data_IF_663234760614
#
_entry.id   IF_663234760614
#
_cell.length_a   1.000
_cell.length_b   1.000
_cell.length_c   1.000
_cell.angle_alpha   90.00
_cell.angle_beta   90.00
_cell.angle_gamma   90.00
#
_symmetry.space_group_name_H-M   'P 1'
#
loop_
_entity.id
_entity.type
_entity.pdbx_description
1 polymer ?
#
# COMPACT_ATOMS: atom_id res chain seq x y z
N UNK A 1 59.36 -57.33 33.11
CA UNK A 1 59.30 -56.93 31.66
C UNK A 1 58.39 -56.03 31.69
N UNK A 2 57.82 -54.84 31.77
CA UNK A 2 56.73 -53.82 32.17
C UNK A 2 56.28 -53.41 30.60
N UNK A 3 54.95 -54.06 30.32
CA UNK A 3 54.76 -53.21 29.08
C UNK A 3 53.44 -52.23 28.99
N UNK A 4 54.27 -51.33 28.55
CA UNK A 4 53.78 -49.99 28.40
C UNK A 4 52.39 -49.63 27.46
N UNK A 5 51.42 -49.44 27.32
CA UNK A 5 50.39 -49.50 26.73
C UNK A 5 50.01 -48.26 26.24
N UNK A 6 50.63 -47.19 25.11
CA UNK A 6 50.16 -46.07 24.96
C UNK A 6 49.03 -45.93 24.05
N UNK A 7 48.39 -45.19 25.14
CA UNK A 7 46.62 -45.11 24.39
C UNK A 7 46.31 -43.42 23.56
N UNK A 8 46.37 -44.15 22.08
CA UNK A 8 46.28 -42.52 21.29
C UNK A 8 45.23 -41.85 21.47
N UNK A 9 44.70 -41.17 21.98
CA UNK A 9 43.69 -40.14 21.91
C UNK A 9 43.56 -39.09 20.21
N UNK A 10 42.44 -39.62 19.58
CA UNK A 10 42.39 -39.20 18.18
C UNK A 10 41.44 -37.97 18.18
N UNK A 11 41.85 -36.67 18.60
CA UNK A 11 40.80 -35.59 18.50
C UNK A 11 40.46 -35.36 17.25
N UNK A 12 38.87 -35.39 17.15
CA UNK A 12 38.55 -35.22 16.06
C UNK A 12 38.27 -33.42 16.33
N UNK A 13 38.79 -33.22 14.77
CA UNK A 13 38.79 -31.28 14.74
C UNK A 13 37.28 -31.33 14.33
N UNK A 14 36.52 -30.75 14.80
CA UNK A 14 34.86 -30.64 14.31
C UNK A 14 35.15 -29.21 13.45
N UNK A 15 35.76 -29.22 12.15
CA UNK A 15 35.84 -28.00 10.70
C UNK A 15 34.03 -27.26 10.95
N UNK A 16 34.21 -26.18 12.20
CA UNK A 16 32.63 -25.40 11.73
C UNK A 16 33.31 -24.73 10.97
N UNK A 17 32.10 -25.11 9.76
CA UNK A 17 31.91 -24.54 8.71
C UNK A 17 31.34 -23.12 8.96
N UNK A 18 31.61 -22.12 8.72
CA UNK A 18 31.46 -20.52 8.92
C UNK A 18 30.48 -20.51 8.22
N UNK A 19 28.67 -20.17 8.87
CA UNK A 19 27.63 -20.09 8.21
C UNK A 19 27.93 -18.87 8.09
N UNK A 20 27.74 -19.06 6.40
CA UNK A 20 27.82 -17.59 6.02
C UNK A 20 26.36 -16.82 6.11
N UNK A 21 26.76 -15.98 6.92
CA UNK A 21 25.67 -15.35 8.01
C UNK A 21 25.35 -14.23 7.25
N UNK A 22 25.11 -14.11 5.12
CA UNK A 22 24.98 -13.10 4.63
C UNK A 22 24.10 -11.96 5.14
N UNK A 23 24.90 -10.48 6.11
CA UNK A 23 23.90 -9.65 6.65
C UNK A 23 22.66 -9.18 5.09
N UNK A 24 21.29 -9.98 6.27
CA UNK A 24 20.16 -9.64 4.94
C UNK A 24 20.18 -7.68 4.76
N UNK A 25 20.22 -7.18 3.81
CA UNK A 25 20.05 -5.76 3.88
C UNK A 25 18.80 -5.47 3.43
N UNK A 26 18.77 -4.39 4.73
CA UNK A 26 17.36 -3.98 4.89
C UNK A 26 16.95 -2.61 4.17
N UNK A 27 15.57 -2.55 3.39
CA UNK A 27 15.08 -1.58 2.54
C UNK A 27 14.21 -0.42 3.60
N UNK A 28 14.13 0.76 3.57
CA UNK A 28 13.19 1.55 4.21
C UNK A 28 12.73 1.71 2.77
N UNK A 29 10.92 1.53 3.29
CA UNK A 29 10.12 1.81 2.48
C UNK A 29 8.80 3.14 2.92
N UNK A 30 8.70 4.03 2.00
CA UNK A 30 7.38 5.07 2.38
C UNK A 30 6.32 5.02 1.38
N UNK A 31 5.25 4.49 1.88
CA UNK A 31 4.12 4.60 1.56
C UNK A 31 3.17 5.76 1.74
N UNK A 32 2.31 6.21 1.10
CA UNK A 32 1.17 6.76 1.56
C UNK A 32 -0.08 6.33 1.04
N UNK A 33 -1.26 6.12 1.54
CA UNK A 33 -2.59 6.05 1.16
C UNK A 33 -2.93 7.48 1.26
N UNK A 34 -3.70 8.37 -0.07
CA UNK A 34 -4.45 9.22 0.19
C UNK A 34 -5.62 9.21 -0.83
N UNK A 35 -7.10 9.21 -0.11
CA UNK A 35 -7.96 9.84 -1.07
C UNK A 35 -8.02 11.24 -1.45
N UNK A 36 -8.03 11.85 -2.73
CA UNK A 36 -7.77 12.80 -2.92
C UNK A 36 -9.28 14.16 -3.45
N UNK A 37 -10.44 13.58 -3.14
CA UNK A 37 -11.56 13.93 -3.16
C UNK A 37 -11.08 14.98 -4.68
N UNK A 38 -10.37 14.06 -6.01
CA UNK A 38 -10.57 14.35 -7.33
C UNK A 38 -9.54 15.66 -7.27
N UNK A 39 -8.47 16.28 -6.15
CA UNK A 39 -7.95 17.08 -5.67
C UNK A 39 -8.56 18.13 -4.99
N UNK A 40 -9.76 18.37 -4.84
CA UNK A 40 -10.77 19.35 -4.53
C UNK A 40 -10.20 19.42 -2.37
N UNK A 41 -9.76 20.41 -2.23
CA UNK A 41 -9.44 20.34 -0.61
C UNK A 41 -11.47 21.31 -0.12
N UNK A 42 -11.16 21.51 1.45
CA UNK A 42 -12.00 21.75 2.20
C UNK A 42 -12.54 23.27 1.70
N UNK A 43 -11.55 23.96 1.17
CA UNK A 43 -11.29 25.61 0.06
C UNK A 43 -12.38 25.20 -0.91
N UNK A 44 -12.79 24.33 -1.00
CA UNK A 44 -13.30 23.83 -2.30
C UNK A 44 -13.00 24.20 -3.74
N UNK A 45 -10.93 24.13 -3.73
CA UNK A 45 -10.25 24.71 -4.72
C UNK A 45 -9.84 23.32 -5.51
N UNK A 46 -10.01 23.10 -6.29
CA UNK A 46 -9.05 22.36 -7.03
C UNK A 46 -7.68 22.33 -7.00
N UNK A 47 -6.76 21.75 -6.42
CA UNK A 47 -4.89 22.13 -6.94
C UNK A 47 -4.33 21.25 -6.19
N UNK A 48 -3.72 20.19 -7.43
CA UNK A 48 -2.86 19.32 -7.69
C UNK A 48 -1.41 19.96 -6.89
N UNK A 49 -0.66 20.44 -6.86
CA UNK A 49 0.57 21.49 -6.05
C UNK A 49 0.36 21.08 -4.76
N UNK A 50 -0.59 21.24 -3.95
CA UNK A 50 -1.07 20.72 -2.52
C UNK A 50 -0.59 19.33 -2.45
N UNK A 51 -1.09 18.39 -2.75
CA UNK A 51 -0.57 17.10 -3.33
C UNK A 51 0.42 16.65 -3.22
N UNK A 52 0.67 17.18 -4.54
CA UNK A 52 2.30 17.04 -4.28
C UNK A 52 3.08 17.32 -3.08
N UNK A 53 3.34 18.67 -2.95
CA UNK A 53 3.48 18.96 -1.43
C UNK A 53 3.93 17.92 -0.62
N UNK A 54 2.55 17.17 -0.02
CA UNK A 54 2.11 16.40 0.64
C UNK A 54 3.09 15.28 0.64
N UNK A 55 2.85 14.98 -0.37
CA UNK A 55 3.64 13.60 -0.90
C UNK A 55 5.18 13.59 -1.18
N UNK A 56 5.87 14.97 -0.93
CA UNK A 56 7.42 15.39 -1.51
C UNK A 56 7.80 15.43 0.63
N UNK A 57 6.90 15.89 1.09
CA UNK A 57 7.21 16.46 2.43
C UNK A 57 7.20 15.25 3.26
N UNK A 58 6.63 14.20 2.72
CA UNK A 58 6.48 12.80 3.51
C UNK A 58 7.48 11.83 3.01
N UNK A 59 8.05 12.56 1.78
CA UNK A 59 8.92 11.91 1.42
C UNK A 59 8.90 10.10 1.03
N UNK A 60 7.62 10.30 0.32
CA UNK A 60 6.76 8.86 -0.41
C UNK A 60 7.31 8.44 -1.55
N UNK A 61 7.63 7.18 -1.50
CA UNK A 61 8.39 6.47 -2.48
C UNK A 61 7.06 6.18 -3.52
N UNK A 62 5.96 5.84 -2.77
CA UNK A 62 4.59 5.26 -3.79
C UNK A 62 3.44 5.45 -2.99
N UNK A 63 3.00 6.19 -3.27
CA UNK A 63 1.53 6.40 -3.54
C UNK A 63 0.37 5.87 -3.97
N UNK A 64 -0.62 5.31 -3.43
CA UNK A 64 -1.86 4.72 -3.42
C UNK A 64 -2.71 6.04 -3.31
N UNK A 65 -3.24 6.07 -4.61
CA UNK A 65 -4.10 7.33 -4.94
C UNK A 65 -5.70 6.91 -4.72
N UNK A 66 -6.66 7.43 -4.06
CA UNK A 66 -8.07 6.92 -4.12
C UNK A 66 -8.88 8.30 -5.24
N UNK A 67 -9.97 7.66 -6.04
CA UNK A 67 -10.77 9.31 -6.21
C UNK A 67 -10.07 10.38 -7.10
N UNK A 68 -9.34 9.49 -8.33
CA UNK A 68 -8.33 9.89 -9.52
C UNK A 68 -9.31 10.30 -10.66
N UNK A 69 -9.15 11.59 -10.85
CA UNK A 69 -10.04 11.90 -12.06
C UNK A 69 -8.61 12.34 -13.26
N UNK A 70 -9.32 11.61 -14.63
CA UNK A 70 -8.24 11.84 -15.60
C UNK A 70 -9.04 12.55 -16.76
N UNK A 71 -8.92 13.19 -17.01
CA UNK A 71 -9.55 14.04 -18.10
C UNK A 71 -10.79 14.57 -18.40
N UNK A 72 -11.65 14.61 -16.87
CA UNK A 72 -12.81 14.92 -16.70
C UNK A 72 -13.03 16.08 -16.93
N UNK A 73 -14.63 16.64 -17.29
CA UNK A 73 -14.77 18.20 -17.40
C UNK A 73 -14.74 19.11 -16.18
N UNK A 74 -14.89 18.17 -14.41
CA UNK A 74 -14.76 19.20 -13.49
C UNK A 74 -13.67 19.16 -13.07
N UNK A 75 -12.23 18.70 -13.63
CA UNK A 75 -11.03 18.81 -13.20
C UNK A 75 -10.37 19.58 -14.46
N UNK A 76 -11.06 20.17 -15.73
CA UNK A 76 -10.57 21.16 -16.56
C UNK A 76 -9.75 19.91 -17.31
N UNK A 77 -10.18 19.09 -17.57
CA UNK A 77 -9.32 18.08 -18.81
C UNK A 77 -8.22 17.33 -18.53
N UNK A 78 -7.57 17.43 -17.25
CA UNK A 78 -6.18 17.26 -17.26
C UNK A 78 -5.96 15.79 -16.70
N UNK A 79 -4.48 15.28 -17.13
CA UNK A 79 -4.30 13.70 -16.35
C UNK A 79 -4.22 13.86 -15.02
N UNK A 80 -4.66 14.06 -13.82
CA UNK A 80 -4.77 14.66 -12.39
C UNK A 80 -3.01 14.10 -11.89
N UNK A 81 -3.30 12.17 -11.95
CA UNK A 81 -1.76 11.72 -11.62
C UNK A 81 -0.75 12.08 -11.84
N UNK A 82 -1.05 12.33 -13.34
CA UNK A 82 0.89 13.16 -14.45
C UNK A 82 1.16 14.37 -14.03
N UNK A 83 0.08 15.26 -13.84
CA UNK A 83 0.35 16.09 -13.28
C UNK A 83 1.13 16.41 -11.72
N UNK A 84 0.19 15.48 -10.77
CA UNK A 84 0.97 15.44 -9.31
C UNK A 84 2.47 14.54 -9.72
N UNK A 85 2.45 13.09 -10.54
CA UNK A 85 3.30 12.71 -10.68
C UNK A 85 4.21 13.64 -11.48
N UNK A 86 4.36 14.17 -12.25
CA UNK A 86 5.47 15.26 -12.92
C UNK A 86 6.21 15.97 -12.12
N UNK A 87 5.55 16.70 -11.20
CA UNK A 87 5.71 18.05 -10.22
C UNK A 87 6.92 16.87 -8.96
N UNK A 88 6.75 15.68 -8.91
CA UNK A 88 7.56 14.92 -8.08
C UNK A 88 8.29 13.96 -8.75
N UNK A 89 8.30 14.50 -10.15
CA UNK A 89 9.26 12.74 -11.12
C UNK A 89 9.22 11.71 -10.56
N UNK A 90 7.67 11.28 -10.40
CA UNK A 90 7.04 9.81 -10.37
C UNK A 90 6.41 9.15 -11.34
N UNK A 91 6.49 8.14 -11.67
CA UNK A 91 5.89 7.67 -12.59
C UNK A 91 4.28 7.23 -11.85
N UNK A 92 3.09 7.75 -12.95
CA UNK A 92 2.16 7.74 -12.87
C UNK A 92 1.07 6.23 -13.40
N UNK A 93 0.24 5.56 -12.63
CA UNK A 93 -0.18 3.95 -13.54
C UNK A 93 -1.54 4.28 -12.84
N UNK A 94 -2.50 4.45 -13.87
CA UNK A 94 -4.05 4.54 -13.64
C UNK A 94 -4.33 3.28 -13.81
N UNK A 95 -5.95 3.08 -12.68
CA UNK A 95 -6.90 2.61 -13.03
C UNK A 95 -8.11 3.10 -13.43
N UNK A 96 -8.94 3.06 -14.56
CA UNK A 96 -10.20 3.53 -14.66
C UNK A 96 -11.42 2.47 -14.26
N UNK A 97 -11.86 3.15 -12.54
CA UNK A 97 -13.10 2.50 -12.80
C UNK A 97 -14.65 2.74 -13.07
N UNK A 98 -14.88 3.84 -13.69
CA UNK A 98 -15.88 4.24 -14.21
C UNK A 98 -15.69 5.28 -15.48
N UNK A 99 -16.63 5.83 -16.62
CA UNK A 99 -16.33 6.65 -17.24
C UNK A 99 -16.97 8.00 -16.39
N UNK A 100 -16.28 9.06 -16.79
CA UNK A 100 -17.15 10.42 -15.85
C UNK A 100 -16.89 11.54 -16.27
N UNK A 101 -18.22 12.24 -16.72
CA UNK A 101 -17.81 13.53 -17.56
C UNK A 101 -17.03 13.94 -18.82
N UNK A 102 -16.73 12.83 -19.56
CA UNK A 102 -16.27 13.02 -20.76
C UNK A 102 -14.95 12.63 -20.77
N UNK A 103 -14.62 11.78 -19.32
CA UNK A 103 -13.16 11.62 -19.08
C UNK A 103 -13.55 10.43 -18.26
N UNK A 104 -12.23 9.72 -17.45
CA UNK A 104 -12.47 8.25 -16.43
C UNK A 104 -12.38 9.28 -14.87
N UNK A 105 -13.14 8.21 -14.00
CA UNK A 105 -12.62 8.39 -12.68
C UNK A 105 -11.94 6.99 -11.87
N UNK A 106 -10.99 6.59 -10.85
CA UNK A 106 -10.79 5.41 -10.33
C UNK A 106 -9.78 6.02 -9.50
N UNK A 107 -8.48 5.45 -9.94
CA UNK A 107 -7.83 5.00 -8.55
C UNK A 107 -6.34 4.89 -9.16
N UNK A 108 -5.35 5.54 -8.37
CA UNK A 108 -3.92 5.45 -9.28
C UNK A 108 -2.94 4.81 -8.36
N UNK A 109 -1.91 4.26 -8.91
CA UNK A 109 -0.41 4.58 -8.37
C UNK A 109 0.84 5.51 -8.74
N UNK A 110 1.25 6.68 -7.43
CA UNK A 110 2.47 7.12 -8.42
C UNK A 110 4.01 6.60 -7.67
N UNK A 111 4.81 6.27 -8.05
CA UNK A 111 5.97 5.51 -7.61
C UNK A 111 7.33 6.34 -7.83
N UNK A 112 8.56 6.17 -7.25
CA UNK A 112 9.94 6.70 -8.02
C UNK A 112 10.42 5.60 -8.31
N UNK A 113 10.27 4.36 -8.63
CA UNK A 113 10.76 3.55 -9.82
C UNK A 113 9.51 2.98 -10.88
N UNK A 114 10.02 2.87 -11.66
CA UNK A 114 9.10 2.21 -12.70
C UNK A 114 8.17 1.05 -12.09
N UNK A 115 7.26 0.86 -12.36
CA UNK A 115 6.29 -0.84 -12.13
C UNK A 115 6.98 -1.69 -12.97
N UNK A 116 6.89 -2.93 -12.26
CA UNK A 116 8.20 -3.96 -13.34
C UNK A 116 6.57 -4.88 -14.37
N UNK A 117 5.16 -4.63 -13.80
CA UNK A 117 3.98 -5.02 -14.09
C UNK A 117 2.87 -4.58 -13.63
N UNK A 118 1.81 -4.55 -13.98
CA UNK A 118 0.84 -3.50 -13.72
C UNK A 118 -0.82 -4.73 -13.70
N UNK A 119 -1.42 -5.32 -12.78
CA UNK A 119 -2.47 -5.64 -12.69
C UNK A 119 -3.75 -4.83 -12.80
N UNK A 120 -4.56 -4.90 -13.08
CA UNK A 120 -6.16 -4.33 -13.04
C UNK A 120 -7.28 -5.16 -12.52
N UNK A 121 -8.05 -5.53 -11.36
CA UNK A 121 -8.94 -6.38 -11.00
C UNK A 121 -10.26 -5.76 -11.03
N UNK A 122 -11.44 -5.67 -11.42
CA UNK A 122 -12.10 -5.16 -11.44
C UNK A 122 -12.74 -5.91 -10.01
N UNK A 123 -13.77 -5.01 -9.28
CA UNK A 123 -14.10 -5.57 -7.85
C UNK A 123 -15.34 -4.55 -7.86
N UNK A 124 -16.46 -5.44 -6.78
CA UNK A 124 -17.78 -5.14 -6.65
C UNK A 124 -18.22 -3.67 -5.86
N UNK A 125 -18.94 -2.95 -6.84
CA UNK A 125 -19.46 -1.90 -6.22
C UNK A 125 -21.27 -1.56 -7.18
N UNK A 126 -22.21 -1.63 -6.52
CA UNK A 126 -23.51 -1.91 -7.10
C UNK A 126 -23.78 -0.16 -7.27
N UNK A 127 -23.27 0.56 -6.74
CA UNK A 127 -23.11 2.36 -6.88
C UNK A 127 -22.33 2.70 -7.91
N UNK A 128 -21.08 2.19 -7.72
CA UNK A 128 -20.01 2.40 -8.83
C UNK A 128 -18.88 1.46 -8.40
N UNK A 129 -18.71 0.62 -9.79
CA UNK A 129 -17.79 0.09 -10.37
C UNK A 129 -16.80 0.67 -9.62
N UNK A 130 -16.13 -0.37 -9.35
CA UNK A 130 -14.99 -0.34 -8.30
C UNK A 130 -13.30 -1.58 -8.78
N UNK A 131 -12.14 -1.42 -8.62
CA UNK A 131 -11.10 -1.67 -9.29
C UNK A 131 -10.17 -1.45 -8.36
N UNK A 132 -9.35 -2.65 -8.40
CA UNK A 132 -7.99 -3.13 -7.25
C UNK A 132 -6.91 -2.98 -8.73
N UNK A 133 -5.93 -1.67 -8.62
CA UNK A 133 -4.80 -1.10 -9.19
C UNK A 133 -3.23 -2.28 -8.27
N UNK A 134 -2.74 -2.96 -9.03
CA UNK A 134 -1.70 -3.57 -8.40
C UNK A 134 -0.25 -3.40 -9.76
N UNK A 135 0.45 -2.86 -8.49
CA UNK A 135 1.89 -2.31 -9.44
C UNK A 135 3.23 -3.20 -8.57
N UNK A 136 3.63 -4.14 -9.05
CA UNK A 136 4.87 -4.72 -9.11
C UNK A 136 6.36 -3.98 -8.80
N UNK A 137 6.97 -3.98 -8.04
CA UNK A 137 8.06 -3.43 -8.14
C UNK A 137 9.30 -4.30 -7.80
N UNK A 138 10.43 -4.09 -7.68
CA UNK A 138 11.67 -5.30 -7.43
C UNK A 138 11.59 -6.57 -6.58
N UNK A 139 11.13 -5.51 -5.06
CA UNK A 139 11.16 -6.42 -3.62
C UNK A 139 9.91 -6.47 -3.47
N UNK A 140 8.97 -5.70 -3.60
CA UNK A 140 7.53 -5.66 -3.19
C UNK A 140 6.42 -5.38 -4.36
N UNK A 141 5.12 -5.45 -3.51
CA UNK A 141 4.13 -5.37 -4.47
C UNK A 141 2.78 -4.36 -3.82
N UNK A 142 2.62 -3.50 -4.71
CA UNK A 142 1.36 -2.98 -3.93
C UNK A 142 0.40 -2.49 -4.57
N UNK A 143 -0.82 -2.79 -4.02
CA UNK A 143 -2.49 -2.72 -4.41
C UNK A 143 -3.08 -1.49 -4.09
N UNK A 144 -3.71 -0.86 -4.70
CA UNK A 144 -4.67 0.24 -4.48
C UNK A 144 -5.63 -0.02 -4.67
N UNK A 145 -6.60 0.16 -3.98
CA UNK A 145 -8.69 0.22 -4.06
C UNK A 145 -9.27 1.39 -3.45
N UNK A 146 -10.41 1.60 -3.79
CA UNK A 146 -11.15 2.10 -3.10
C UNK A 146 -12.53 1.17 -3.31
N UNK A 147 -12.63 1.04 -2.28
CA UNK A 147 -14.09 -0.23 -2.07
C UNK A 147 -15.43 0.81 -1.86
N UNK A 148 -16.05 -0.22 -2.24
CA UNK A 148 -17.62 0.23 -2.09
C UNK A 148 -18.06 0.61 -0.75
N UNK A 149 -19.38 1.40 -0.81
CA UNK A 149 -19.83 1.93 0.15
C UNK A 149 -21.26 1.05 0.81
N UNK A 150 -21.59 -0.12 -0.20
CA UNK A 150 -21.95 -1.30 0.65
C UNK A 150 -21.19 -2.37 1.16
N UNK A 151 -21.62 -2.53 1.75
CA UNK A 151 -20.89 -3.63 3.14
C UNK A 151 -20.52 -5.01 1.73
N UNK A 152 -22.16 -5.54 1.70
CA UNK A 152 -21.82 -6.93 0.71
C UNK A 152 -20.74 -7.04 -0.33
N UNK A 153 -20.93 -5.79 -1.34
CA UNK A 153 -20.08 -5.63 -2.06
C UNK A 153 -18.45 -5.50 -1.52
N UNK A 154 -18.18 -5.15 -0.27
CA UNK A 154 -16.66 -5.03 0.31
C UNK A 154 -16.32 -6.52 0.50
N UNK A 155 -17.19 -7.31 1.00
CA UNK A 155 -17.31 -8.68 1.68
C UNK A 155 -16.99 -9.60 0.04
N UNK A 156 -17.94 -9.35 -0.88
CA UNK A 156 -17.63 -10.22 -2.10
C UNK A 156 -16.40 -9.67 -3.24
N UNK A 157 -15.44 -8.29 -2.29
CA UNK A 157 -14.13 -8.11 -3.03
C UNK A 157 -13.38 -8.50 -2.62
N UNK A 158 -13.61 -9.25 -1.07
CA UNK A 158 -12.36 -10.18 -0.28
C UNK A 158 -11.80 -11.27 -1.01
N UNK A 159 -12.28 -11.87 -1.87
CA UNK A 159 -11.59 -13.20 -2.58
C UNK A 159 -10.99 -12.85 -3.48
N UNK A 160 -11.28 -11.87 -4.68
CA UNK A 160 -10.49 -11.22 -5.68
C UNK A 160 -9.55 -10.33 -4.95
N UNK A 161 -9.31 -9.56 -4.18
CA UNK A 161 -7.72 -9.33 -3.63
C UNK A 161 -7.30 -10.07 -2.97
N UNK A 162 -7.63 -10.99 -2.79
CA UNK A 162 -7.26 -12.27 -1.98
C UNK A 162 -6.16 -13.43 -3.18
N UNK A 163 -6.79 -13.65 -4.18
CA UNK A 163 -6.85 -14.37 -5.09
C UNK A 163 -5.71 -13.62 -5.96
N UNK A 164 -6.07 -12.10 -6.27
CA UNK A 164 -4.65 -11.22 -6.70
C UNK A 164 -3.35 -11.27 -5.92
N UNK A 165 -3.41 -11.06 -4.60
CA UNK A 165 -2.43 -11.30 -3.49
C UNK A 165 -1.28 -12.23 -3.53
N UNK A 166 -2.13 -13.32 -3.58
CA UNK A 166 -1.43 -14.87 -3.80
C UNK A 166 -0.77 -15.22 -4.87
N UNK A 167 -0.72 -13.89 -6.01
CA UNK A 167 -0.01 -14.44 -7.10
C UNK A 167 1.25 -14.11 -6.84
N UNK A 168 1.47 -13.68 -5.64
CA UNK A 168 2.98 -12.79 -5.25
C UNK A 168 3.61 -13.31 -4.39
N UNK A 169 5.00 -13.76 -4.54
CA UNK A 169 5.86 -14.15 -3.47
C UNK A 169 6.64 -13.16 -2.85
N UNK A 170 6.73 -11.98 -3.22
CA UNK A 170 6.99 -10.69 -2.66
C UNK A 170 6.16 -10.24 -1.33
N UNK A 171 6.62 -9.10 -0.73
CA UNK A 171 5.74 -8.41 0.30
C UNK A 171 4.57 -7.74 -0.42
N UNK A 172 3.23 -8.30 0.03
CA UNK A 172 2.00 -7.45 -0.87
C UNK A 172 2.05 -6.38 0.15
N UNK A 173 1.48 -5.14 -0.55
CA UNK A 173 0.94 -4.46 0.21
C UNK A 173 -0.55 -3.39 -0.11
N UNK A 174 -1.43 -3.67 0.25
CA UNK A 174 -2.73 -3.56 0.08
C UNK A 174 -3.29 -2.06 1.26
N UNK A 175 -3.19 -0.65 -0.24
CA UNK A 175 -3.64 0.38 0.65
C UNK A 175 -4.97 0.96 -0.20
N UNK A 176 -5.14 1.48 0.81
CA UNK A 176 -6.70 2.56 0.14
C UNK A 176 -7.95 2.79 1.19
N UNK A 177 -8.60 3.32 0.68
CA UNK A 177 -9.89 3.84 1.16
C UNK A 177 -11.02 2.24 1.20
N UNK A 178 -10.80 1.81 2.32
CA UNK A 178 -11.99 0.77 2.71
C UNK A 178 -13.23 1.09 2.63
N UNK A 179 -13.69 2.22 3.10
CA UNK A 179 -14.70 2.59 3.59
C UNK A 179 -15.63 1.81 4.33
N UNK A 180 -14.91 1.34 5.21
CA UNK A 180 -15.18 0.18 6.30
C UNK A 180 -14.12 0.68 7.90
N UNK A 181 -14.71 0.56 9.10
CA UNK A 181 -14.25 0.77 10.01
C UNK A 181 -13.62 -0.33 10.71
N UNK A 182 -12.45 -0.16 12.00
CA UNK A 182 -11.99 -1.61 12.55
C UNK A 182 -12.80 -2.64 13.10
N UNK A 183 -13.99 -1.89 13.61
CA UNK A 183 -15.54 -2.87 14.18
C UNK A 183 -15.81 -3.89 13.53
N UNK A 184 -15.67 -2.74 12.07
CA UNK A 184 -16.88 -4.16 10.80
C UNK A 184 -16.72 -5.69 10.76
N UNK A 185 -17.71 -6.32 9.83
CA UNK A 185 -17.37 -7.51 9.81
C UNK A 185 -16.65 -8.01 8.53
N UNK A 186 -16.81 -6.67 7.52
CA UNK A 186 -15.73 -7.16 6.86
C UNK A 186 -14.10 -6.91 7.14
N UNK A 187 -13.66 -5.47 8.29
CA UNK A 187 -12.74 -5.48 8.23
C UNK A 187 -12.19 -6.97 9.50
N UNK A 188 -13.08 -7.49 10.08
CA UNK A 188 -12.60 -9.04 10.70
C UNK A 188 -12.38 -10.12 9.64
N UNK A 189 -12.90 -9.74 8.47
CA UNK A 189 -12.88 -10.73 7.44
C UNK A 189 -11.32 -10.77 6.49
N UNK A 190 -11.23 -9.44 6.51
CA UNK A 190 -10.12 -8.98 5.67
C UNK A 190 -8.97 -9.18 6.57
N UNK A 191 -8.65 -9.22 7.92
CA UNK A 191 -7.89 -9.64 8.92
C UNK A 191 -7.50 -10.87 8.89
N UNK A 192 -8.32 -11.80 8.41
CA UNK A 192 -7.55 -13.25 8.42
C UNK A 192 -6.70 -13.56 7.38
N UNK A 193 -6.63 -12.55 6.39
CA UNK A 193 -5.71 -12.70 5.49
C UNK A 193 -4.59 -11.43 5.26
N UNK A 194 -4.65 -10.42 5.80
CA UNK A 194 -4.01 -8.85 6.17
C UNK A 194 -3.53 -9.01 7.34
N UNK A 195 -2.27 -8.45 7.66
CA UNK A 195 -1.98 -7.41 8.85
C UNK A 195 -2.08 -6.18 8.76
N UNK A 196 -2.88 -5.45 9.23
CA UNK A 196 -3.38 -3.74 9.26
C UNK A 196 -2.14 -3.22 9.96
N UNK A 197 -1.45 -2.09 9.06
CA UNK A 197 -0.56 -1.51 9.96
C UNK A 197 -0.83 -0.35 10.81
N UNK A 198 -1.53 0.25 10.58
CA UNK A 198 -2.27 1.32 10.90
C UNK A 198 -3.56 1.09 12.20
N UNK A 199 -3.10 1.66 13.25
CA UNK A 199 -4.15 1.63 14.59
C UNK A 199 -5.80 2.01 14.36
N UNK A 200 -6.66 1.44 15.05
CA UNK A 200 -7.89 2.13 14.83
C UNK A 200 -8.07 3.39 15.18
N UNK A 201 -6.89 4.16 15.80
CA UNK A 201 -7.09 5.37 16.15
C UNK A 201 -6.57 6.63 15.40
N UNK A 202 -5.85 5.85 14.22
CA UNK A 202 -5.36 6.82 13.46
C UNK A 202 -6.30 6.94 12.06
N UNK A 203 -7.37 8.07 12.54
CA UNK A 203 -8.24 8.69 12.04
C UNK A 203 -7.78 9.25 10.82
N UNK A 204 -8.97 9.23 10.16
CA UNK A 204 -8.31 9.76 8.24
C UNK A 204 -9.91 10.99 7.64
N UNK A 205 -11.09 10.33 8.54
CA UNK A 205 -11.92 10.90 7.73
C UNK A 205 -13.01 11.45 8.99
N UNK A 206 -13.67 12.57 8.88
CA UNK A 206 -13.22 13.39 8.02
C UNK A 206 -12.54 14.42 7.92
N UNK A 207 -11.31 15.60 7.68
CA UNK A 207 -9.98 15.70 6.95
C UNK A 207 -9.98 16.76 8.23
N UNK A 208 -11.27 17.75 8.48
CA UNK A 208 -11.27 18.57 9.63
C UNK A 208 -11.65 18.23 10.84
N UNK A 209 -12.32 17.26 11.24
CA UNK A 209 -12.78 16.85 12.43
C UNK A 209 -12.44 15.31 12.24
N UNK A 210 -11.26 14.29 12.45
CA UNK A 210 -11.57 13.41 12.32
C UNK A 210 -11.86 12.14 13.32
N UNK A 211 -12.77 11.29 12.59
CA UNK A 211 -13.89 10.77 13.58
C UNK A 211 -13.78 9.14 13.47
N UNK A 212 -13.60 8.95 11.78
CA UNK A 212 -13.45 7.31 11.47
C UNK A 212 -12.02 6.98 11.01
N UNK A 213 -11.81 5.68 11.27
CA UNK A 213 -10.69 5.06 10.30
C UNK A 213 -11.13 4.40 9.05
N UNK A 214 -11.00 4.76 8.05
CA UNK A 214 -11.60 3.95 6.79
C UNK A 214 -10.43 4.18 5.92
N UNK A 215 -9.25 4.70 6.31
CA UNK A 215 -8.13 4.94 4.99
C UNK A 215 -7.25 3.51 5.63
N UNK A 216 -6.54 2.79 5.06
CA UNK A 216 -5.60 1.42 5.82
C UNK A 216 -4.82 1.36 4.67
N UNK A 217 -3.33 1.00 5.74
CA UNK A 217 -2.61 0.26 5.14
C UNK A 217 -2.07 -0.97 5.26
N UNK A 218 -2.29 -2.28 4.64
CA UNK A 218 -1.81 -3.35 5.12
C UNK A 218 -1.22 -4.29 4.14
N UNK A 219 -0.69 -5.29 5.06
CA UNK A 219 0.25 -6.65 4.33
C UNK A 219 -0.19 -7.85 4.39
N UNK A 220 -0.03 -8.53 2.91
CA UNK A 220 -0.68 -9.86 3.11
C UNK A 220 -0.19 -10.77 3.79
N UNK A 221 -0.87 -11.91 4.85
CA UNK A 221 -0.22 -12.64 5.66
C UNK A 221 0.70 -13.13 4.93
N UNK A 222 0.51 -14.35 3.87
CA UNK A 222 0.94 -15.30 3.27
C UNK A 222 2.80 -14.99 2.98
N UNK A 223 2.88 -13.47 2.73
CA UNK A 223 3.75 -13.19 1.80
C UNK A 223 5.07 -12.28 3.19
N UNK A 224 4.56 -12.58 3.94
CA UNK A 224 5.51 -11.87 5.25
C UNK A 224 6.17 -13.00 6.03
N UNK A 225 7.29 -13.65 4.76
CA UNK A 225 8.60 -14.74 5.24
C UNK A 225 9.31 -14.79 6.23
N UNK A 226 10.04 -15.53 6.75
CA UNK A 226 11.54 -14.93 7.60
C UNK A 226 12.61 -14.50 6.41
N UNK A 227 12.31 -14.34 5.12
CA UNK A 227 13.34 -13.88 3.97
C UNK A 227 12.98 -12.88 3.84
N UNK A 228 11.37 -12.24 4.12
CA UNK A 228 11.04 -11.21 3.61
C UNK A 228 10.50 -10.23 4.73
N UNK A 229 10.40 -10.30 6.03
CA UNK A 229 9.97 -10.31 7.25
C UNK A 229 9.79 -8.60 7.43
N UNK A 230 8.80 -7.94 8.07
CA UNK A 230 8.85 -6.62 8.33
C UNK A 230 9.86 -6.69 10.07
N UNK A 231 11.29 -5.89 9.19
CA UNK A 231 11.71 -5.49 11.02
C UNK A 231 10.97 -4.25 11.50
N UNK A 232 10.66 -3.60 11.10
CA UNK A 232 10.08 -2.52 11.67
C UNK A 232 8.84 -1.41 11.01
N UNK A 233 7.61 -1.08 11.32
CA UNK A 233 6.68 -0.63 10.42
C UNK A 233 6.53 0.84 11.77
N UNK A 234 6.04 2.32 11.08
CA UNK A 234 5.38 3.54 11.54
C UNK A 234 4.64 3.63 10.82
N UNK A 235 3.54 3.84 11.04
CA UNK A 235 1.87 4.88 10.26
C UNK A 235 1.46 6.34 11.03
N UNK A 236 1.15 7.23 10.47
CA UNK A 236 0.83 8.40 10.74
C UNK A 236 0.02 8.81 9.97
N UNK A 237 -1.23 9.78 10.62
CA UNK A 237 -1.88 10.39 9.70
C UNK A 237 -1.08 12.15 9.53
N UNK A 238 -1.89 12.61 8.50
CA UNK A 238 -1.55 13.79 8.32
C UNK A 238 -2.42 14.96 8.70
N UNK A 239 -1.90 16.26 8.55
CA UNK A 239 -3.11 16.89 9.01
C UNK A 239 -3.61 18.07 7.80
N UNK A 240 -3.21 17.71 6.66
CA UNK A 240 -3.54 18.25 5.77
C UNK A 240 -5.29 18.16 5.19
N UNK A 241 -5.52 19.73 5.05
CA UNK A 241 -7.29 19.39 4.59
C UNK A 241 -7.36 19.83 3.12
N UNK A 242 -6.03 19.22 2.35
CA UNK A 242 -6.54 19.24 0.71
C UNK A 242 -7.26 18.04 -0.09
N UNK A 243 -7.92 17.89 0.98
CA UNK A 243 -8.91 16.48 0.70
C UNK A 243 -9.95 16.31 1.67
N UNK A 244 -11.18 15.91 1.94
CA UNK A 244 -11.96 15.55 2.78
C UNK A 244 -11.33 14.49 3.65
N UNK A 245 -10.79 13.71 2.96
CA UNK A 245 -9.91 12.77 3.40
C UNK A 245 -8.52 13.13 4.13
N UNK A 246 -7.90 12.82 5.27
CA UNK A 246 -5.99 13.48 6.03
C UNK A 246 -5.47 12.05 4.95
N UNK A 247 -4.45 12.00 4.85
CA UNK A 247 -3.03 10.74 4.20
C UNK A 247 -2.85 10.61 4.97
N UNK A 248 -2.76 8.98 4.78
CA UNK A 248 -2.03 8.41 5.91
C UNK A 248 -0.79 7.50 5.10
N UNK A 249 0.27 7.79 6.07
CA UNK A 249 1.59 7.47 5.83
C UNK A 249 1.68 6.09 6.53
N UNK A 250 3.25 5.39 5.85
CA UNK A 250 3.61 4.23 6.42
C UNK A 250 5.41 4.51 6.28
N UNK A 251 5.78 4.01 7.00
CA UNK A 251 7.42 3.82 6.73
C UNK A 251 7.22 2.49 7.44
N UNK A 252 8.31 1.78 6.27
CA UNK A 252 8.30 0.12 6.88
C UNK A 252 9.87 -0.31 6.79
N UNK A 253 10.37 -0.91 7.10
CA UNK A 253 11.39 -1.65 7.04
C UNK A 253 11.37 -3.46 6.44
N UNK A 254 12.09 -3.42 5.49
CA UNK A 254 11.84 -5.00 5.18
C UNK A 254 13.01 -5.38 4.57
N UNK A 255 13.41 -7.03 5.12
CA UNK A 255 14.38 -7.39 4.44
C UNK A 255 14.10 -7.85 3.07
N UNK A 256 15.55 -8.46 2.23
CA UNK A 256 16.03 -8.49 0.99
C UNK A 256 16.75 -9.71 1.21
#
# INVERSE_FOLDING_TARGET
>A
MKKYYILLFAISFNVFSPLNLQAKKVRTLRLTSYNIQHGKGLDGKIDHNRLASILHEARTEVAAIQEVDSVTKRNGGVYALDEIGSKLKMYSTFAPAIDFQGGKYGVGILSKKAPLSVHRVALHGKEEPRVLLVAEFEHYVVGCTHLSLNEDDRLSSIPLIVEEAQKWKKPFFLLGDLNDTPDSSFYREMQKHFLFLNPSYDKTFPADAPEVCIDHVAIFKPTVTPESSLSFYRTWVGEETFSDHRPLHAKIRIFR
#
